data_IF_731433369833
#
_entry.id   IF_731433369833
#
_cell.length_a   1.000
_cell.length_b   1.000
_cell.length_c   1.000
_cell.angle_alpha   90.00
_cell.angle_beta   90.00
_cell.angle_gamma   90.00
#
_symmetry.space_group_name_H-M   'P 1'
#
loop_
_entity.id
_entity.type
_entity.pdbx_description
1 polymer ?
#
# COMPACT_ATOMS: atom_id res chain seq x y z
N UNK A 1 15.03 -3.39 8.42
CA UNK A 1 15.21 -2.58 7.48
C UNK A 1 14.05 -1.66 7.76
N UNK A 2 13.00 -1.83 7.35
CA UNK A 2 11.76 -0.59 7.58
C UNK A 2 12.09 0.36 8.85
N UNK A 3 12.69 0.35 9.40
CA UNK A 3 12.89 1.19 10.66
C UNK A 3 14.23 2.32 10.06
N UNK A 4 15.18 1.92 9.15
CA UNK A 4 15.60 2.83 8.81
C UNK A 4 15.59 3.43 6.89
N UNK A 5 14.55 3.20 6.63
CA UNK A 5 13.93 4.18 5.59
C UNK A 5 14.65 5.01 5.70
N UNK A 6 15.21 5.67 4.27
CA UNK A 6 15.70 7.46 4.29
C UNK A 6 15.15 7.32 2.42
N UNK A 7 15.29 8.60 2.50
CA UNK A 7 15.39 9.17 1.09
C UNK A 7 16.68 9.38 0.49
N UNK A 8 16.98 8.47 -0.39
CA UNK A 8 18.26 7.84 -1.12
C UNK A 8 18.85 8.60 -2.09
N UNK A 9 19.95 8.86 -2.25
CA UNK A 9 20.23 9.79 -3.53
C UNK A 9 20.68 9.09 -4.32
N UNK A 10 20.97 8.15 -3.94
CA UNK A 10 21.25 6.83 -5.25
C UNK A 10 20.19 5.92 -5.93
N UNK A 11 19.12 6.15 -5.71
CA UNK A 11 17.77 5.51 -6.21
C UNK A 11 16.87 6.68 -6.60
N UNK A 12 16.55 6.88 -7.83
CA UNK A 12 15.48 8.07 -8.04
C UNK A 12 14.45 7.14 -8.99
N UNK A 13 13.59 8.38 -8.98
CA UNK A 13 12.70 8.08 -10.23
C UNK A 13 12.03 9.07 -11.03
N UNK A 14 12.43 8.39 -12.38
CA UNK A 14 12.43 9.53 -13.58
C UNK A 14 11.23 10.46 -13.28
N UNK A 15 11.28 11.57 -13.07
CA UNK A 15 10.09 12.77 -13.64
C UNK A 15 9.97 13.05 -15.03
N UNK A 16 8.50 12.48 -15.17
CA UNK A 16 7.62 12.58 -15.91
C UNK A 16 6.71 13.61 -15.71
N UNK A 17 6.40 13.23 -14.46
CA UNK A 17 4.72 14.18 -14.52
C UNK A 17 4.84 15.45 -14.17
N UNK A 18 3.90 16.13 -14.92
CA UNK A 18 3.31 17.28 -14.64
C UNK A 18 2.44 18.05 -13.93
N UNK A 19 1.62 16.76 -13.28
CA UNK A 19 0.59 17.18 -12.01
C UNK A 19 1.19 16.59 -10.60
N UNK A 20 -0.09 16.83 -9.87
CA UNK A 20 -0.01 15.86 -8.50
C UNK A 20 -0.15 14.00 -9.17
N UNK A 21 0.51 13.75 -8.23
CA UNK A 21 0.22 12.05 -8.00
C UNK A 21 -0.28 11.50 -7.40
N UNK A 22 -1.56 11.47 -7.42
CA UNK A 22 -2.87 10.60 -6.48
C UNK A 22 -2.57 8.88 -6.19
N UNK A 23 -1.87 8.23 -6.68
CA UNK A 23 -1.85 6.80 -6.96
C UNK A 23 -0.74 6.20 -7.38
N UNK A 24 -0.48 5.32 -6.27
CA UNK A 24 1.02 4.27 -7.00
C UNK A 24 0.28 3.11 -6.94
N UNK A 25 0.80 2.33 -7.56
CA UNK A 25 0.42 0.10 -7.40
C UNK A 25 1.50 -0.52 -7.96
N UNK A 26 2.14 -1.07 -7.14
CA UNK A 26 3.23 -1.95 -7.53
C UNK A 26 2.67 -3.42 -8.06
N UNK A 27 2.87 -4.13 -9.40
CA UNK A 27 2.13 -5.50 -8.93
C UNK A 27 2.59 -6.09 -8.51
N UNK A 28 2.17 -7.10 -7.89
CA UNK A 28 2.06 -7.93 -6.68
C UNK A 28 2.96 -9.62 -7.24
N UNK A 29 3.18 -9.90 -8.25
CA UNK A 29 3.95 -10.95 -9.02
C UNK A 29 5.56 -10.90 -8.82
N UNK A 30 6.03 -10.15 -9.58
CA UNK A 30 7.36 -9.91 -9.01
C UNK A 30 8.13 -8.73 -8.44
N UNK A 31 7.14 -7.91 -8.21
CA UNK A 31 7.39 -6.23 -7.66
C UNK A 31 8.13 -5.35 -8.10
N UNK A 32 8.09 -6.00 -9.48
CA UNK A 32 8.53 -4.97 -10.38
C UNK A 32 8.48 -3.70 -11.54
N UNK A 33 7.32 -3.65 -11.67
CA UNK A 33 6.46 -2.53 -12.24
C UNK A 33 5.63 -1.79 -11.36
N UNK A 34 5.92 -0.61 -11.47
CA UNK A 34 4.72 0.43 -10.51
C UNK A 34 4.47 1.46 -11.56
N UNK A 35 2.63 1.17 -11.08
CA UNK A 35 2.35 2.14 -11.84
C UNK A 35 1.68 3.50 -11.25
N UNK A 36 1.27 4.32 -11.71
CA UNK A 36 1.05 5.67 -11.26
C UNK A 36 -0.10 7.19 -11.69
N UNK A 37 -0.53 7.39 -11.12
CA UNK A 37 -1.59 8.01 -11.76
C UNK A 37 -1.89 9.09 -11.20
N UNK A 38 -1.66 10.48 -12.65
CA UNK A 38 -2.22 11.82 -12.21
C UNK A 38 -3.49 12.33 -12.36
N UNK A 39 -3.11 13.62 -11.70
CA UNK A 39 -4.18 14.39 -11.70
C UNK A 39 -5.05 15.50 -12.75
N UNK A 40 -4.64 14.87 -13.91
CA UNK A 40 -4.75 15.45 -15.50
C UNK A 40 -4.93 14.35 -16.05
N UNK A 41 -4.95 12.98 -15.54
CA UNK A 41 -5.68 11.85 -16.07
C UNK A 41 -4.42 10.93 -17.14
N UNK A 42 -3.04 11.24 -16.88
CA UNK A 42 -1.73 10.97 -16.99
C UNK A 42 -1.78 9.67 -16.41
N UNK A 43 -1.23 8.04 -16.40
CA UNK A 43 -1.40 7.16 -16.50
C UNK A 43 0.15 6.40 -16.80
N UNK A 44 1.17 6.81 -15.89
CA UNK A 44 2.90 6.21 -16.16
C UNK A 44 2.90 4.73 -15.55
N UNK A 45 3.91 3.66 -16.42
CA UNK A 45 4.06 2.90 -16.26
C UNK A 45 5.62 2.87 -16.01
N UNK A 46 6.62 2.32 -14.71
CA UNK A 46 7.91 2.50 -14.41
C UNK A 46 8.73 1.01 -13.90
N UNK A 47 9.51 0.79 -14.40
CA UNK A 47 10.28 -0.52 -14.00
C UNK A 47 11.02 -0.17 -12.42
N UNK A 48 11.31 -0.69 -11.62
CA UNK A 48 12.14 -0.62 -10.57
C UNK A 48 12.98 -1.42 -10.78
N UNK A 49 13.47 -2.05 -11.48
CA UNK A 49 14.50 -3.21 -11.57
C UNK A 49 15.68 -2.68 -11.68
N UNK A 50 16.93 -2.88 -11.11
CA UNK A 50 18.10 -2.17 -11.28
C UNK A 50 18.60 -3.13 -12.36
N UNK A 51 18.58 -2.70 -13.81
CA UNK A 51 19.44 -3.39 -15.17
C UNK A 51 21.07 -3.11 -15.12
N UNK A 52 20.99 -1.58 -14.79
CA UNK A 52 22.46 -1.40 -14.93
C UNK A 52 23.91 -1.98 -13.95
N UNK A 53 22.63 -2.71 -12.87
CA UNK A 53 23.80 -3.17 -11.35
C UNK A 53 24.68 -2.10 -10.85
N UNK A 54 24.58 -0.78 -11.04
CA UNK A 54 25.19 0.51 -10.48
C UNK A 54 24.82 0.55 -8.86
N UNK A 55 25.49 1.22 -8.13
CA UNK A 55 24.77 1.50 -6.81
C UNK A 55 23.96 2.87 -7.32
N UNK A 56 24.04 3.63 -8.14
CA UNK A 56 22.92 4.65 -8.29
C UNK A 56 22.32 4.49 -9.69
N UNK A 57 20.91 4.54 -9.38
CA UNK A 57 19.89 4.28 -10.77
C UNK A 57 18.94 5.58 -10.72
N UNK A 58 18.59 5.43 -11.80
CA UNK A 58 17.31 5.79 -11.94
C UNK A 58 15.84 4.94 -12.37
N UNK A 59 15.01 4.32 -11.60
CA UNK A 59 13.55 4.13 -12.06
C UNK A 59 13.23 4.59 -13.36
N UNK A 60 12.63 3.82 -14.54
CA UNK A 60 12.89 4.29 -16.17
C UNK A 60 11.34 4.46 -16.20
N UNK A 61 11.15 5.38 -16.64
CA UNK A 61 9.51 5.35 -17.30
C UNK A 61 9.88 4.51 -18.28
N UNK A 62 8.87 3.14 -18.63
CA UNK A 62 8.57 2.40 -19.96
C UNK A 62 7.62 2.91 -20.37
N UNK A 63 6.66 3.60 -20.37
CA UNK A 63 5.52 4.28 -21.02
C UNK A 63 4.41 4.76 -20.37
N UNK A 64 3.43 5.60 -21.23
CA UNK A 64 2.71 6.21 -20.67
C UNK A 64 1.48 6.60 -21.53
N UNK A 65 0.15 6.19 -20.68
CA UNK A 65 -1.15 6.98 -21.25
C UNK A 65 -1.38 8.34 -21.46
N UNK A 66 -0.34 9.31 -22.22
CA UNK A 66 -0.54 10.27 -21.96
C UNK A 66 -1.39 11.47 -22.97
N UNK A 67 -1.61 13.12 -22.40
CA UNK A 67 -2.39 13.83 -23.15
C UNK A 67 -2.87 13.38 -24.97
N UNK A 68 -1.71 12.69 -25.25
CA UNK A 68 -2.08 13.08 -26.84
C UNK A 68 -2.84 11.24 -27.07
N UNK A 69 -2.81 10.48 -26.17
CA UNK A 69 -2.94 8.69 -26.29
C UNK A 69 -4.87 9.06 -26.03
N UNK A 70 -5.80 8.99 -27.39
CA UNK A 70 -7.31 8.80 -27.60
C UNK A 70 -8.18 8.16 -26.50
N UNK A 71 -7.25 7.32 -25.54
CA UNK A 71 -8.13 6.80 -24.72
C UNK A 71 -7.81 7.25 -23.01
N UNK A 72 -7.24 8.41 -23.21
CA UNK A 72 -6.46 8.90 -21.85
C UNK A 72 -7.80 9.88 -21.26
N UNK A 73 -7.46 9.39 -19.93
CA UNK A 73 -8.85 9.84 -19.01
C UNK A 73 -8.95 11.61 -18.57
N UNK A 74 -9.97 11.69 -18.87
CA UNK A 74 -10.39 13.24 -18.95
C UNK A 74 -10.00 14.35 -17.74
N UNK A 75 -9.48 13.39 -16.74
CA UNK A 75 -9.78 14.36 -15.52
C UNK A 75 -9.16 13.30 -14.54
N UNK A 76 -8.87 13.86 -13.23
CA UNK A 76 -7.81 12.98 -12.64
C UNK A 76 -8.41 11.75 -11.95
N UNK A 77 -7.06 10.59 -12.39
CA UNK A 77 -7.03 9.40 -12.34
C UNK A 77 -6.74 9.19 -10.65
N UNK A 78 -7.96 8.70 -10.22
CA UNK A 78 -7.92 8.28 -8.40
C UNK A 78 -7.44 7.08 -7.87
N UNK A 79 -7.61 5.89 -8.34
CA UNK A 79 -6.85 4.76 -8.30
C UNK A 79 -5.72 3.90 -10.12
N UNK A 80 -5.12 3.54 -9.28
CA UNK A 80 -4.57 2.30 -10.60
C UNK A 80 -4.27 0.95 -10.01
N UNK A 81 -4.75 0.01 -10.72
CA UNK A 81 -4.16 -1.04 -9.81
C UNK A 81 -3.68 -1.88 -10.62
N UNK A 82 -2.90 -2.81 -10.24
CA UNK A 82 -2.65 -4.25 -11.18
C UNK A 82 -3.63 -5.08 -11.32
N UNK A 83 -3.96 -6.10 -12.34
CA UNK A 83 -3.99 -7.04 -11.95
C UNK A 83 -3.63 -7.92 -10.95
N UNK A 84 -4.34 -8.77 -9.97
CA UNK A 84 -3.73 -9.51 -8.85
C UNK A 84 -2.35 -10.55 -9.06
N UNK A 85 -3.16 -11.54 -10.57
CA UNK A 85 -2.53 -12.25 -10.68
C UNK A 85 -1.57 -12.85 -11.89
N UNK A 86 -1.62 -11.65 -12.57
CA UNK A 86 -0.28 -11.39 -13.55
C UNK A 86 -0.61 -9.85 -14.68
N UNK A 87 0.92 -9.66 -14.79
CA UNK A 87 0.99 -8.59 -15.66
C UNK A 87 0.39 -7.63 -16.99
N UNK A 88 -0.63 -8.78 -17.23
CA UNK A 88 -0.70 -8.25 -18.53
C UNK A 88 -2.16 -7.94 -18.76
N UNK A 89 -2.54 -7.22 -17.53
CA UNK A 89 -3.44 -5.81 -17.21
C UNK A 89 -3.66 -5.31 -15.78
N UNK A 90 -4.07 -3.90 -16.02
CA UNK A 90 -4.05 -3.16 -15.00
C UNK A 90 -5.68 -2.39 -14.89
N UNK A 91 -6.31 -1.35 -14.40
CA UNK A 91 -7.06 -1.12 -14.10
C UNK A 91 -7.08 0.51 -13.98
N UNK A 92 -7.84 1.41 -13.70
CA UNK A 92 -7.60 2.52 -13.55
C UNK A 92 -9.18 3.28 -13.52
N UNK A 93 -9.20 4.57 -12.78
CA UNK A 93 -10.63 4.83 -12.26
C UNK A 93 -10.66 6.38 -12.15
N UNK A 94 -11.10 7.27 -12.71
CA UNK A 94 -10.75 8.94 -12.60
C UNK A 94 -12.32 9.74 -12.18
N UNK A 95 -12.04 10.56 -12.20
CA UNK A 95 -13.46 11.84 -11.67
C UNK A 95 -14.02 11.93 -13.41
N UNK A 96 -13.34 11.16 -14.47
CA UNK A 96 -14.23 11.74 -15.12
C UNK A 96 -15.07 10.41 -15.73
N UNK A 97 -15.49 9.66 -14.39
CA UNK A 97 -16.62 8.92 -14.23
C UNK A 97 -16.76 7.39 -14.94
N UNK A 98 -15.21 7.33 -15.91
CA UNK A 98 -14.93 6.17 -15.45
C UNK A 98 -14.19 4.75 -14.86
N UNK A 99 -14.53 3.58 -14.83
CA UNK A 99 -12.98 2.79 -14.92
C UNK A 99 -13.03 1.86 -15.87
N UNK A 100 -11.68 1.97 -16.30
CA UNK A 100 -10.85 0.93 -17.74
C UNK A 100 -10.35 0.61 -17.14
N UNK A 101 -9.84 -0.85 -18.05
CA UNK A 101 -9.27 -1.90 -18.00
C UNK A 101 -8.56 -1.82 -19.40
N UNK A 102 -7.01 -1.67 -19.20
CA UNK A 102 -5.72 -1.72 -19.99
C UNK A 102 -5.12 -3.23 -20.12
N UNK A 103 -4.78 -3.31 -21.54
CA UNK A 103 -4.42 -4.24 -21.59
C UNK A 103 -2.74 -3.81 -21.46
N UNK A 104 -2.17 -4.18 -21.17
CA UNK A 104 -0.16 -3.81 -20.77
C UNK A 104 0.27 -3.81 -22.03
N UNK A 105 0.23 -4.39 -22.67
CA UNK A 105 1.41 -4.36 -24.13
C UNK A 105 0.85 -3.92 -25.45
N UNK A 106 -0.49 -3.45 -25.26
CA UNK A 106 -0.93 -2.28 -26.31
C UNK A 106 -1.22 -1.23 -25.82
N UNK A 107 -1.48 -1.30 -24.40
CA UNK A 107 -1.89 -0.14 -23.79
C UNK A 107 -3.28 0.72 -24.25
N UNK A 108 -4.10 0.12 -24.77
CA UNK A 108 -5.57 -0.39 -25.38
C UNK A 108 -6.45 -0.36 -24.43
N UNK A 109 -7.42 0.33 -24.16
CA UNK A 109 -8.52 -0.31 -22.93
C UNK A 109 -9.40 -1.59 -23.62
N UNK A 110 -9.17 -2.77 -22.80
CA UNK A 110 -9.91 -4.02 -23.13
C UNK A 110 -11.49 -3.64 -22.88
N UNK A 111 -11.61 -2.87 -21.99
CA UNK A 111 -12.89 -2.95 -21.54
C UNK A 111 -13.05 -1.21 -20.82
N UNK A 112 -14.53 -0.61 -21.01
CA UNK A 112 -14.48 1.39 -20.13
C UNK A 112 -16.15 0.81 -19.68
N UNK A 113 -15.90 0.66 -17.75
CA UNK A 113 -17.73 1.00 -17.53
C UNK A 113 -17.33 2.74 -17.05
N UNK A 114 -18.75 2.41 -17.60
CA UNK A 114 -19.26 3.99 -17.26
C UNK A 114 -20.37 3.98 -15.87
N UNK A 115 -20.14 5.06 -15.14
CA UNK A 115 -20.77 6.01 -13.86
C UNK A 115 -21.57 7.27 -13.93
N UNK A 116 -22.61 6.74 -13.50
CA UNK A 116 -23.06 8.33 -12.71
C UNK A 116 -22.46 9.46 -12.60
N UNK A 117 -21.93 8.98 -11.16
CA UNK A 117 -20.72 9.95 -10.69
C UNK A 117 -19.24 9.37 -10.95
N UNK A 118 -18.72 10.56 -10.22
CA UNK A 118 -17.27 10.75 -10.09
C UNK A 118 -17.14 9.50 -9.26
N UNK A 119 -15.83 8.80 -9.78
CA UNK A 119 -15.41 7.33 -9.06
C UNK A 119 -14.12 7.84 -8.44
N UNK A 120 -14.32 7.41 -6.81
CA UNK A 120 -13.52 7.73 -5.83
C UNK A 120 -12.40 7.18 -5.94
N UNK A 121 -12.94 5.34 -5.59
CA UNK A 121 -11.97 4.46 -5.37
C UNK A 121 -12.85 3.09 -6.03
N UNK A 122 -11.30 2.38 -6.53
CA UNK A 122 -12.18 0.67 -7.09
C UNK A 122 -10.94 -0.32 -6.38
N UNK A 123 -11.35 -1.62 -6.07
CA UNK A 123 -10.23 -2.45 -5.81
C UNK A 123 -10.79 -3.56 -6.31
N UNK A 124 -9.55 -4.74 -6.67
CA UNK A 124 -10.10 -5.66 -6.64
C UNK A 124 -9.48 -6.73 -5.82
N UNK A 125 -9.95 -8.03 -5.70
CA UNK A 125 -9.79 -9.08 -4.81
C UNK A 125 -8.39 -9.84 -4.86
N UNK A 126 -7.39 -9.72 -4.19
CA UNK A 126 -5.89 -10.26 -4.40
C UNK A 126 -5.92 -11.81 -4.09
N UNK A 127 -7.30 -12.26 -4.27
CA UNK A 127 -7.01 -13.74 -3.60
C UNK A 127 -8.11 -14.63 -4.29
N UNK A 128 -9.17 -13.99 -4.82
CA UNK A 128 -10.32 -14.26 -5.66
C UNK A 128 -9.89 -15.10 -6.62
N UNK A 129 -10.35 -16.62 -6.42
CA UNK A 129 -10.25 -17.51 -7.93
C UNK A 129 -11.54 -17.96 -8.23
N UNK A 130 -12.81 -17.46 -7.64
CA UNK A 130 -14.17 -17.89 -8.53
C UNK A 130 -14.71 -16.85 -8.56
N UNK A 131 -14.06 -15.38 -8.56
CA UNK A 131 -15.07 -14.15 -9.03
C UNK A 131 -13.68 -13.39 -10.32
N UNK A 132 -14.07 -12.40 -10.76
CA UNK A 132 -13.20 -11.36 -11.19
C UNK A 132 -13.95 -10.03 -10.95
N UNK A 133 -14.98 -9.67 -10.00
CA UNK A 133 -15.37 -8.52 -9.34
C UNK A 133 -14.51 -7.11 -9.13
N UNK A 134 -14.34 -5.98 -9.28
CA UNK A 134 -13.92 -5.09 -9.13
C UNK A 134 -15.42 -4.04 -8.49
N UNK A 135 -14.68 -3.75 -7.04
CA UNK A 135 -15.57 -3.28 -6.14
C UNK A 135 -15.33 -1.84 -6.72
N UNK A 136 -15.99 -1.04 -6.63
CA UNK A 136 -16.56 0.74 -7.01
C UNK A 136 -17.14 1.42 -6.12
N UNK A 137 -16.45 2.31 -5.92
CA UNK A 137 -16.84 3.41 -4.81
C UNK A 137 -16.57 5.14 -5.69
N UNK A 138 -17.83 5.74 -5.41
CA UNK A 138 -18.54 6.78 -6.48
C UNK A 138 -19.20 7.52 -5.54
N UNK A 139 -19.29 8.77 -6.27
CA UNK A 139 -20.20 9.98 -5.49
C UNK A 139 -21.69 9.08 -5.67
N UNK A 140 -21.75 8.31 -5.21
CA UNK A 140 -23.01 7.13 -4.88
C UNK A 140 -23.04 6.84 -3.37
N UNK A 141 -23.95 6.72 -2.92
CA UNK A 141 -24.21 5.88 -1.49
C UNK A 141 -24.07 4.29 -2.01
N UNK A 142 -23.80 3.87 -2.96
CA UNK A 142 -24.03 2.25 -4.04
C UNK A 142 -22.86 2.38 -4.14
N UNK A 143 -22.49 1.17 -3.69
CA UNK A 143 -21.01 0.07 -3.93
C UNK A 143 -21.44 -0.32 -5.35
N UNK A 144 -20.72 0.00 -6.38
CA UNK A 144 -21.22 -1.19 -7.72
C UNK A 144 -19.69 -1.90 -7.74
N UNK A 145 -20.13 -3.84 -8.05
CA UNK A 145 -19.71 -4.47 -8.00
C UNK A 145 -19.48 -4.71 -9.73
N UNK A 146 -18.73 -4.69 -10.59
CA UNK A 146 -18.05 -4.46 -11.97
C UNK A 146 -17.70 -6.12 -12.33
N UNK A 147 -17.91 -6.78 -13.04
CA UNK A 147 -17.50 -8.38 -13.19
C UNK A 147 -16.62 -8.07 -14.73
N UNK A 148 -15.60 -8.61 -14.64
CA UNK A 148 -14.44 -8.37 -16.12
C UNK A 148 -15.35 -9.78 -16.59
N UNK A 149 -16.08 -10.66 -16.21
CA UNK A 149 -15.84 -11.68 -17.34
C UNK A 149 -17.39 -11.52 -18.38
N UNK A 150 -18.06 -10.75 -17.53
CA UNK A 150 -19.59 -10.01 -18.35
C UNK A 150 -19.32 -8.79 -19.08
N UNK A 151 -18.24 -7.78 -18.74
CA UNK A 151 -18.43 -6.70 -18.94
C UNK A 151 -19.79 -5.88 -18.46
N UNK A 152 -20.25 -6.19 -17.36
CA UNK A 152 -21.08 -5.07 -17.09
C UNK A 152 -20.73 -5.26 -15.21
N UNK A 153 -21.76 -4.26 -14.77
CA UNK A 153 -22.15 -4.05 -12.92
C UNK A 153 -23.11 -5.40 -13.22
N UNK A 154 -22.65 -6.03 -12.22
CA UNK A 154 -23.28 -7.26 -11.89
C UNK A 154 -24.21 -7.47 -10.57
N UNK A 155 -23.62 -6.25 -9.43
CA UNK A 155 -24.36 -5.95 -8.39
C UNK A 155 -24.14 -4.83 -7.78
N UNK A 156 -24.81 -4.31 -6.87
CA UNK A 156 -24.84 -3.26 -6.36
C UNK A 156 -25.37 -3.29 -4.76
N UNK A 157 -24.15 -3.17 -3.68
CA UNK A 157 -24.86 -2.63 -2.72
C UNK A 157 -25.11 -1.64 -1.85
N UNK A 158 -26.13 -1.19 -1.34
CA UNK A 158 -26.83 -0.93 -0.82
C UNK A 158 -26.70 -0.53 0.70
N UNK A 159 -26.36 0.52 1.18
CA UNK A 159 -26.28 0.94 2.64
C UNK A 159 -25.61 1.92 3.44
N UNK A 160 -24.64 2.54 2.26
CA UNK A 160 -24.51 3.85 3.19
C UNK A 160 -25.45 5.06 2.77
N UNK A 161 -25.54 6.01 3.64
CA UNK A 161 -25.94 7.26 3.26
C UNK A 161 -25.44 8.70 2.15
N UNK A 162 -24.35 8.21 2.08
CA UNK A 162 -23.39 9.19 1.45
C UNK A 162 -22.13 8.51 0.50
N UNK A 163 -21.69 9.16 -0.21
CA UNK A 163 -20.71 8.91 -1.17
C UNK A 163 -19.60 7.88 -0.78
N UNK A 164 -19.28 6.71 -1.22
CA UNK A 164 -18.24 5.95 -1.36
C UNK A 164 -16.91 6.43 -1.33
N UNK A 165 -16.09 6.29 -0.34
CA UNK A 165 -14.92 7.14 -0.77
C UNK A 165 -13.59 6.12 -0.67
N UNK A 166 -14.00 4.89 -0.63
CA UNK A 166 -12.81 3.87 -0.29
C UNK A 166 -13.42 2.92 0.26
N UNK A 167 -12.34 1.37 -1.07
CA UNK A 167 -13.40 -0.14 -0.97
C UNK A 167 -11.88 -0.71 -1.16
N UNK A 168 -12.13 -1.88 0.11
CA UNK A 168 -10.95 -2.68 -0.08
C UNK A 168 -11.50 -4.45 0.10
N UNK A 169 -10.94 -4.84 -0.56
CA UNK A 169 -11.02 -6.72 -0.39
C UNK A 169 -10.11 -7.15 0.28
N UNK A 170 -10.76 -7.92 1.29
CA UNK A 170 -9.90 -9.14 2.35
C UNK A 170 -9.36 -9.83 1.66
N UNK A 171 -7.97 -9.63 2.19
CA UNK A 171 -6.97 -10.56 1.28
C UNK A 171 -6.67 -11.88 1.73
N UNK A 172 -7.66 -12.27 3.17
CA UNK A 172 -8.27 -13.24 3.35
C UNK A 172 -9.04 -14.05 2.76
N UNK A 173 -10.14 -13.59 2.64
CA UNK A 173 -11.78 -13.98 2.04
C UNK A 173 -12.13 -13.41 0.67
N UNK A 174 -11.94 -14.09 -0.36
CA UNK A 174 -12.38 -13.52 -1.84
C UNK A 174 -13.69 -12.85 -1.71
N UNK A 175 -14.91 -13.11 -1.11
CA UNK A 175 -16.05 -12.77 -0.79
C UNK A 175 -15.87 -11.61 0.10
N UNK A 176 -15.05 -11.17 1.04
CA UNK A 176 -15.19 -10.28 1.99
C UNK A 176 -14.92 -8.87 1.47
N UNK A 177 -15.98 -7.62 1.51
CA UNK A 177 -15.50 -6.25 0.92
C UNK A 177 -15.74 -5.32 2.36
N UNK A 178 -14.74 -4.28 2.19
CA UNK A 178 -14.66 -3.52 3.78
C UNK A 178 -14.96 -2.26 2.76
N UNK A 179 -15.88 -0.91 2.81
CA UNK A 179 -15.83 0.30 2.21
C UNK A 179 -16.05 1.24 3.39
N UNK A 180 -15.60 2.02 3.31
CA UNK A 180 -15.81 3.70 3.68
C UNK A 180 -16.69 4.61 3.18
N UNK A 181 -17.60 5.36 4.00
CA UNK A 181 -18.05 6.28 3.24
C UNK A 181 -18.17 8.09 3.79
N UNK A 182 -18.41 9.08 3.17
CA UNK A 182 -18.55 9.97 4.21
C UNK A 182 -19.69 10.40 5.18
N UNK A 183 -20.65 9.02 5.36
CA UNK A 183 -21.23 9.23 5.99
C UNK A 183 -20.96 8.77 7.40
N UNK A 184 -19.60 8.48 7.57
CA UNK A 184 -18.53 8.20 8.95
C UNK A 184 -18.73 7.10 9.25
N UNK A 185 -19.05 6.06 8.29
CA UNK A 185 -19.42 4.67 8.54
C UNK A 185 -18.57 3.50 7.77
N UNK A 186 -18.23 3.00 8.56
CA UNK A 186 -16.92 1.28 8.17
C UNK A 186 -18.53 0.06 7.55
N UNK A 187 -18.70 -0.60 6.66
CA UNK A 187 -19.21 -1.72 6.23
C UNK A 187 -18.23 -2.53 5.65
N UNK A 188 -18.70 -3.93 6.18
CA UNK A 188 -18.50 -4.99 5.97
C UNK A 188 -19.39 -6.16 5.14
N UNK A 189 -19.03 -6.49 4.34
CA UNK A 189 -20.53 -7.14 3.26
C UNK A 189 -19.32 -8.42 2.64
N UNK A 190 -20.42 -9.69 2.56
CA UNK A 190 -20.26 -10.38 1.77
C UNK A 190 -20.91 -10.48 0.85
N UNK A 191 -20.47 -10.44 -0.84
CA UNK A 191 -21.04 -10.15 -2.13
C UNK A 191 -21.57 -11.34 -2.36
N UNK A 192 -21.65 -12.24 -1.67
CA UNK A 192 -22.68 -13.92 -1.94
C UNK A 192 -24.06 -13.53 -1.30
N UNK A 193 -24.56 -12.71 -0.44
CA UNK A 193 -25.57 -12.44 0.28
C UNK A 193 -26.24 -11.59 -0.63
N UNK A 194 -27.43 -11.88 -0.61
CA UNK A 194 -28.60 -10.27 -1.25
C UNK A 194 -28.83 -9.46 -0.38
N UNK A 195 -28.54 -9.57 1.03
CA UNK A 195 -28.43 -8.03 1.71
C UNK A 195 -27.40 -7.76 2.03
N UNK A 196 -26.12 -8.30 1.74
CA UNK A 196 -24.71 -8.15 1.51
C UNK A 196 -24.29 -7.77 3.00
N UNK A 197 -24.64 -6.84 4.10
CA UNK A 197 -24.04 -6.72 4.77
C UNK A 197 -23.98 -7.53 5.87
N UNK A 198 -22.41 -7.30 6.33
CA UNK A 198 -22.07 -8.36 7.64
C UNK A 198 -22.50 -7.87 8.68
N UNK A 199 -21.77 -6.44 8.66
CA UNK A 199 -21.98 -6.07 10.01
C UNK A 199 -21.13 -4.37 9.67
N UNK A 200 -21.73 -3.55 10.96
CA UNK A 200 -21.23 -2.25 10.53
C UNK A 200 -20.54 -1.51 11.56
N UNK A 201 -19.11 -1.49 11.78
CA UNK A 201 -18.13 -0.73 12.32
C UNK A 201 -18.59 0.22 13.16
N UNK A 202 -18.69 0.06 15.23
CA UNK A 202 -18.47 1.39 15.78
C UNK A 202 -17.60 1.09 16.74
N UNK A 203 -17.26 2.13 16.57
CA UNK A 203 -16.10 2.97 16.86
C UNK A 203 -15.93 3.27 19.33
N UNK A 204 -17.32 2.57 19.55
CA UNK A 204 -17.64 2.33 20.75
C UNK A 204 -17.75 0.98 20.88
N UNK A 205 -18.24 -0.39 20.22
CA UNK A 205 -18.32 -1.32 20.49
C UNK A 205 -19.35 -1.59 21.34
N UNK A 206 -20.40 -1.20 20.92
CA UNK A 206 -21.89 -1.14 21.47
C UNK A 206 -21.92 -0.44 22.69
N UNK A 207 -20.89 0.50 22.97
CA UNK A 207 -21.37 1.30 24.52
C UNK A 207 -22.44 2.24 24.72
N UNK A 208 -23.71 2.03 24.60
CA UNK A 208 -24.60 3.41 24.22
C UNK A 208 -24.58 4.31 25.59
N UNK A 209 -23.88 4.10 26.27
CA UNK A 209 -23.71 5.41 27.14
C UNK A 209 -22.17 6.79 26.62
N UNK A 210 -22.33 6.63 25.96
CA UNK A 210 -21.39 7.56 24.47
C UNK A 210 -21.69 8.03 23.81
N UNK A 211 -22.64 7.56 22.93
CA UNK A 211 -23.13 7.71 21.80
C UNK A 211 -24.19 8.40 21.51
N UNK A 212 -24.54 9.60 21.23
CA UNK A 212 -25.92 10.14 20.81
C UNK A 212 -26.66 9.01 19.58
N UNK A 213 -27.83 9.77 20.04
CA UNK A 213 -28.56 8.41 18.54
C UNK A 213 -27.96 8.61 17.44
N UNK A 214 -27.82 9.73 16.65
CA UNK A 214 -26.93 9.99 15.49
C UNK A 214 -25.59 9.47 15.11
N UNK A 215 -24.70 9.10 16.24
CA UNK A 215 -23.41 9.09 16.10
C UNK A 215 -23.09 7.22 16.43
N UNK A 216 -24.58 6.72 16.68
CA UNK A 216 -24.37 4.95 16.59
C UNK A 216 -24.05 4.52 15.57
N UNK A 217 -23.49 3.59 16.00
CA UNK A 217 -22.86 2.70 14.67
C UNK A 217 -21.85 3.12 13.54
N UNK A 218 -21.24 4.42 13.76
CA UNK A 218 -20.24 5.04 13.25
C UNK A 218 -19.00 4.88 13.51
N UNK A 219 -17.65 4.66 12.73
CA UNK A 219 -16.50 4.13 12.71
C UNK A 219 -15.64 5.27 13.23
N UNK A 220 -16.00 6.38 12.28
CA UNK A 220 -15.37 7.79 12.43
C UNK A 220 -16.42 8.56 12.51
N UNK A 221 -15.71 10.12 13.60
CA UNK A 221 -16.83 11.53 13.04
C UNK A 221 -16.70 12.48 12.36
N UNK A 222 -16.19 11.47 11.30
CA UNK A 222 -16.12 12.41 10.28
C UNK A 222 -15.84 11.77 9.00
N UNK A 223 -15.63 12.00 7.60
CA UNK A 223 -15.38 10.84 6.23
C UNK A 223 -14.19 9.74 6.47
N UNK A 224 -15.07 8.95 6.19
CA UNK A 224 -14.01 7.31 6.14
C UNK A 224 -13.46 7.59 4.90
N UNK A 225 -12.52 8.12 4.58
CA UNK A 225 -11.60 7.81 2.87
C UNK A 225 -10.06 6.93 3.04
N UNK A 226 -10.05 6.56 4.02
CA UNK A 226 -8.87 5.86 4.21
C UNK A 226 -9.04 4.14 4.75
N UNK A 227 -9.00 3.12 4.03
CA UNK A 227 -8.97 1.64 3.96
C UNK A 227 -7.77 0.91 3.92
N UNK A 228 -7.01 0.16 4.39
CA UNK A 228 -5.92 -0.94 4.45
C UNK A 228 -6.34 -2.04 5.11
N UNK A 229 -6.09 -3.59 4.99
CA UNK A 229 -6.31 -4.57 5.17
C UNK A 229 -4.94 -5.11 5.95
N UNK A 230 -4.74 -5.95 6.70
CA UNK A 230 -3.21 -5.87 6.95
C UNK A 230 -3.02 -7.30 5.94
N UNK A 231 -1.37 -7.41 6.31
CA UNK A 231 -1.36 -8.71 5.18
C UNK A 231 -1.71 -10.08 5.42
N UNK A 232 -2.53 -10.18 6.27
CA UNK A 232 -2.93 -11.20 7.18
C UNK A 232 -4.22 -11.92 6.95
N UNK A 233 -4.94 -10.20 6.59
CA UNK A 233 -6.31 -10.22 6.76
C UNK A 233 -6.99 -10.19 7.97
N UNK A 234 -6.48 -10.27 9.06
CA UNK A 234 -7.23 -10.20 10.14
C UNK A 234 -7.65 -9.07 10.65
N UNK A 235 -6.75 -8.01 10.02
CA UNK A 235 -7.11 -6.38 10.99
C UNK A 235 -7.91 -5.65 9.84
N UNK A 236 -8.45 -5.12 9.89
CA UNK A 236 -8.81 -3.50 9.41
C UNK A 236 -8.37 -2.05 9.60
N UNK A 237 -7.59 -1.63 8.95
CA UNK A 237 -7.36 -0.13 9.78
C UNK A 237 -7.70 0.87 8.22
N UNK A 238 -8.19 1.58 9.32
CA UNK A 238 -9.31 3.00 8.78
C UNK A 238 -8.96 4.34 9.16
N UNK A 239 -9.19 5.48 7.83
CA UNK A 239 -8.75 6.46 8.45
C UNK A 239 -9.81 7.61 8.13
N UNK A 240 -9.90 8.12 9.30
CA UNK A 240 -10.93 9.30 9.03
C UNK A 240 -10.50 10.89 8.65
N UNK A 241 -11.63 11.52 8.34
CA UNK A 241 -11.69 13.02 8.42
C UNK A 241 -11.98 13.93 9.73
N UNK A 242 -11.83 13.08 10.85
CA UNK A 242 -11.76 13.15 12.01
C UNK A 242 -10.29 12.97 13.08
N UNK A 243 -9.06 13.42 11.70
CA UNK A 243 -7.93 13.34 12.73
C UNK A 243 -7.50 11.67 13.05
N UNK A 244 -8.50 10.76 13.15
CA UNK A 244 -8.23 9.40 13.93
C UNK A 244 -8.17 8.18 12.54
N UNK A 245 -7.23 7.52 13.13
CA UNK A 245 -6.56 6.03 12.61
C UNK A 245 -7.44 4.98 13.71
N UNK A 246 -7.84 4.02 12.86
CA UNK A 246 -8.46 2.95 14.28
C UNK A 246 -8.08 1.33 13.38
N UNK A 247 -7.90 0.73 14.27
CA UNK A 247 -7.59 -1.15 14.26
C UNK A 247 -9.18 -1.80 14.58
N UNK A 248 -9.19 -2.40 13.51
CA UNK A 248 -10.61 -3.08 13.62
C UNK A 248 -10.30 -5.11 13.54
N UNK A 249 -10.41 -5.59 14.38
CA UNK A 249 -10.76 -6.65 14.02
C UNK A 249 -11.51 -7.36 12.85
N UNK A 250 -10.50 -8.05 11.85
CA UNK A 250 -11.84 -8.41 10.85
C UNK A 250 -12.84 -9.12 10.61
N UNK A 251 -12.84 -10.14 11.78
CA UNK A 251 -14.03 -10.86 11.82
C UNK A 251 -14.91 -10.86 12.85
N UNK A 252 -14.57 -10.28 14.12
CA UNK A 252 -15.49 -9.61 15.01
C UNK A 252 -15.78 -8.35 14.33
N UNK A 253 -15.43 -7.56 14.08
CA UNK A 253 -15.94 -5.97 13.60
C UNK A 253 -15.56 -5.03 14.97
N UNK A 254 -14.53 -5.67 15.84
CA UNK A 254 -14.71 -4.97 17.29
C UNK A 254 -13.38 -4.05 17.07
N UNK A 255 -13.58 -2.55 17.45
CA UNK A 255 -12.24 -1.90 17.47
C UNK A 255 -11.60 -2.16 18.55
N UNK A 256 -10.27 -2.40 18.26
CA UNK A 256 -8.94 -2.76 19.25
C UNK A 256 -8.69 -2.12 19.83
N UNK A 257 -8.94 -0.69 20.02
CA UNK A 257 -8.48 0.34 20.59
C UNK A 257 -7.16 0.93 20.63
N UNK A 258 -6.42 0.65 19.92
CA UNK A 258 -5.17 0.99 19.93
C UNK A 258 -4.90 2.41 19.79
N UNK A 259 -4.56 3.39 20.57
CA UNK A 259 -3.90 4.99 20.35
C UNK A 259 -2.94 5.25 19.30
N UNK A 260 -3.13 5.80 18.31
CA UNK A 260 -2.42 6.44 17.37
C UNK A 260 -2.26 7.91 17.45
N UNK A 261 -2.70 8.59 18.43
CA UNK A 261 -2.97 10.22 18.46
C UNK A 261 -3.69 10.50 17.72
N UNK A 262 -3.11 11.98 17.09
CA UNK A 262 -3.87 12.62 16.39
C UNK A 262 -3.37 12.01 15.07
N UNK A 263 -3.84 11.78 14.09
CA UNK A 263 -3.41 11.63 12.49
C UNK A 263 -3.86 12.89 11.35
N UNK A 264 -3.16 13.91 10.95
CA UNK A 264 -4.06 14.91 10.15
C UNK A 264 -4.26 14.24 8.73
N UNK A 265 -5.49 14.26 8.84
CA UNK A 265 -5.81 13.72 7.71
C UNK A 265 -7.01 15.13 7.05
N UNK A 266 -6.45 15.87 5.78
CA UNK A 266 -6.38 17.22 5.54
C UNK A 266 -7.28 16.66 3.61
N UNK A 267 -7.23 15.13 3.31
CA UNK A 267 -7.79 15.23 2.28
C UNK A 267 -9.56 14.83 2.11
N UNK A 268 -9.94 15.48 1.31
CA UNK A 268 -11.27 14.86 0.93
C UNK A 268 -11.63 14.11 -0.08
N UNK A 269 -10.86 13.55 -0.65
CA UNK A 269 -10.90 11.97 -1.49
C UNK A 269 -10.11 11.18 -0.84
N UNK A 270 -10.23 9.74 -1.15
CA UNK A 270 -9.52 9.03 -1.20
C UNK A 270 -8.19 9.38 -0.25
N UNK A 271 -7.95 8.38 0.76
CA UNK A 271 -6.49 8.53 1.06
C UNK A 271 -5.60 7.30 1.23
N UNK A 272 -4.63 7.06 0.34
CA UNK A 272 -3.84 5.88 -0.17
C UNK A 272 -2.50 6.16 1.06
N UNK A 273 -2.84 5.14 1.87
CA UNK A 273 -1.73 4.79 2.85
C UNK A 273 -1.18 2.93 2.34
N UNK A 274 -0.11 2.68 3.10
CA UNK A 274 0.49 1.58 2.74
C UNK A 274 0.70 0.95 4.35
N UNK A 275 0.72 -0.34 4.09
CA UNK A 275 1.24 -1.29 5.13
C UNK A 275 2.40 -2.01 4.63
N UNK A 276 3.52 -2.16 5.60
CA UNK A 276 4.25 -2.97 5.29
C UNK A 276 3.59 -4.58 5.30
N UNK A 277 4.54 -5.56 4.63
CA UNK A 277 4.60 -6.91 4.62
C UNK A 277 5.68 -7.88 4.63
N UNK A 278 5.77 -8.36 5.32
CA UNK A 278 6.86 -9.75 5.83
C UNK A 278 7.90 -9.11 6.62
N UNK A 279 7.28 -8.09 7.77
CA UNK A 279 8.54 -8.00 9.05
C UNK A 279 7.46 -7.68 10.31
N UNK A 280 8.43 -8.16 11.35
CA UNK A 280 7.59 -8.04 12.37
C UNK A 280 8.32 -7.04 13.53
N UNK A 281 7.61 -5.86 13.95
CA UNK A 281 6.45 -5.49 13.74
C UNK A 281 6.07 -4.54 12.33
N UNK A 282 4.86 -5.09 12.39
CA UNK A 282 4.32 -4.66 11.00
C UNK A 282 3.95 -2.82 10.93
N UNK A 283 3.86 -2.50 10.31
CA UNK A 283 4.15 -0.49 10.13
C UNK A 283 3.04 0.06 9.27
N UNK A 284 2.40 1.21 9.32
CA UNK A 284 1.36 1.93 8.92
C UNK A 284 2.16 3.13 8.46
N UNK A 285 2.50 3.25 6.90
CA UNK A 285 2.57 4.26 6.16
C UNK A 285 1.52 5.08 5.86
N UNK A 286 1.69 6.19 6.58
CA UNK A 286 0.34 7.13 7.00
C UNK A 286 1.03 9.09 6.27
N UNK A 287 0.32 9.35 4.77
CA UNK A 287 0.63 10.20 3.95
C UNK A 287 0.10 11.34 4.98
N UNK A 288 1.27 12.53 5.57
CA UNK A 288 0.77 13.47 6.80
C UNK A 288 0.90 14.77 6.29
N UNK A 289 0.41 15.38 5.68
CA UNK A 289 1.16 17.01 4.79
C UNK A 289 1.58 16.67 4.15
N UNK A 290 2.98 17.34 3.59
CA UNK A 290 4.08 16.66 3.14
C UNK A 290 5.04 15.79 3.72
N UNK A 291 4.25 15.36 4.21
CA UNK A 291 5.74 14.08 5.25
C UNK A 291 4.94 12.81 5.15
N UNK A 292 5.40 11.64 5.73
CA UNK A 292 4.76 10.50 5.85
C UNK A 292 5.08 9.82 7.31
N UNK A 293 3.95 9.77 8.31
CA UNK A 293 4.36 9.48 9.45
C UNK A 293 3.84 7.65 9.70
N UNK A 294 5.08 7.20 10.03
CA UNK A 294 5.17 5.46 10.42
C UNK A 294 4.95 4.95 11.87
N UNK A 295 3.61 4.19 12.04
CA UNK A 295 3.19 3.90 13.00
C UNK A 295 3.35 2.40 12.82
N UNK A 296 3.51 1.50 14.18
CA UNK A 296 3.69 0.59 14.64
C UNK A 296 1.91 0.17 15.00
N UNK A 297 1.51 -0.81 13.57
CA UNK A 297 0.44 -1.14 13.89
C UNK A 297 -0.69 -1.49 15.34
N UNK A 298 0.30 -2.56 15.89
CA UNK A 298 -0.73 -3.18 17.02
C UNK A 298 -0.53 -2.21 18.26
N UNK A 299 0.40 -1.66 18.55
CA UNK A 299 1.21 -0.58 19.69
C UNK A 299 0.39 0.42 19.13
N UNK A 300 0.57 1.57 17.79
CA UNK A 300 -0.24 2.75 17.64
C UNK A 300 1.41 3.79 18.13
N UNK A 301 2.43 3.30 18.38
CA UNK A 301 3.05 4.08 18.11
C UNK A 301 3.71 4.79 17.48
N UNK A 302 3.88 6.35 17.35
CA UNK A 302 4.51 6.83 16.24
C UNK A 302 6.17 6.66 16.04
N UNK A 303 6.80 6.33 15.18
CA UNK A 303 8.32 5.74 15.00
C UNK A 303 9.03 6.63 14.63
N UNK A 304 8.94 7.31 13.50
CA UNK A 304 9.21 8.08 12.59
C UNK A 304 8.66 8.79 11.71
N UNK A 305 9.22 10.09 11.04
CA UNK A 305 8.59 10.96 9.96
C UNK A 305 9.34 10.99 9.05
N UNK A 306 9.05 10.61 7.86
CA UNK A 306 9.51 10.87 6.43
C UNK A 306 9.46 11.71 5.86
N UNK A 307 10.47 12.47 5.53
CA UNK A 307 10.76 14.30 4.91
C UNK A 307 11.68 13.94 3.86
N UNK A 308 10.91 14.32 3.04
CA UNK A 308 11.54 14.67 1.16
C UNK A 308 10.55 15.39 0.47
N UNK A 309 9.14 15.54 0.15
CA UNK A 309 7.94 16.58 -0.24
C UNK A 309 7.96 18.02 -0.12
N UNK A 310 7.78 18.41 -0.87
CA UNK A 310 7.72 19.57 -0.88
C UNK A 310 6.24 20.49 -0.72
N UNK A 311 4.98 19.20 -1.13
CA UNK A 311 3.64 19.45 -0.79
C UNK A 311 2.90 18.41 -0.30
N UNK A 312 2.09 18.00 -0.38
CA UNK A 312 0.57 17.03 -0.04
C UNK A 312 1.22 15.77 -0.73
N UNK A 313 1.39 14.46 0.69
CA UNK A 313 1.77 13.17 -0.02
C UNK A 313 0.18 12.89 -0.27
N UNK A 314 -0.15 12.05 -1.44
CA UNK A 314 -1.61 11.51 -1.77
C UNK A 314 -1.47 10.52 -1.43
N UNK A 315 -0.23 9.53 -2.04
CA UNK A 315 -0.48 8.13 -1.78
C UNK A 315 0.96 7.80 -1.24
N UNK A 316 0.94 6.29 -0.86
CA UNK A 316 2.24 5.20 -0.49
C UNK A 316 1.96 4.22 -1.14
N UNK A 317 3.00 3.45 -1.78
CA UNK A 317 2.77 2.30 -1.75
C UNK A 317 4.46 1.38 -1.49
N UNK A 318 4.07 0.22 -0.71
CA UNK A 318 5.14 -0.65 0.21
C UNK A 318 5.23 -1.67 -0.94
N UNK A 319 6.94 -1.99 -1.25
CA UNK A 319 7.48 -2.79 -2.10
C UNK A 319 8.01 -3.61 -1.08
N UNK A 320 7.44 -4.94 -0.58
CA UNK A 320 7.56 -6.35 -0.29
C UNK A 320 9.42 -7.08 0.08
N UNK A 321 9.61 -6.98 -1.19
CA UNK A 321 10.72 -8.00 -1.80
C UNK A 321 12.04 -7.22 -1.60
N UNK A 322 12.05 -5.85 -2.00
CA UNK A 322 13.21 -4.96 -0.87
C UNK A 322 12.80 -4.10 -0.03
N UNK A 323 11.57 -4.45 0.63
CA UNK A 323 11.08 -3.22 1.96
C UNK A 323 11.82 -1.95 1.48
N UNK A 324 11.06 -1.28 0.68
CA UNK A 324 11.05 -0.17 -0.13
C UNK A 324 9.74 0.40 0.04
N UNK A 325 9.69 1.89 -0.09
CA UNK A 325 8.58 2.49 0.39
C UNK A 325 8.68 3.65 -1.09
N UNK A 326 7.67 3.48 -1.64
CA UNK A 326 7.53 4.94 -2.49
C UNK A 326 6.35 5.69 -2.37
N UNK A 327 6.28 6.95 -2.56
CA UNK A 327 5.52 7.81 -2.26
C UNK A 327 5.39 9.01 -3.77
N UNK A 328 4.08 9.50 -3.67
CA UNK A 328 3.19 10.45 -4.63
C UNK A 328 2.71 11.60 -3.96
N UNK A 329 2.96 12.48 -4.50
CA UNK A 329 2.73 14.02 -3.91
C UNK A 329 2.23 15.23 -5.09
N UNK A 330 1.52 15.89 -4.78
CA UNK A 330 1.30 17.08 -5.36
C UNK A 330 2.11 18.16 -5.55
N UNK A 331 3.51 17.79 -5.31
CA UNK A 331 4.84 18.58 -6.06
C UNK A 331 5.02 17.79 -7.01
N UNK A 332 4.17 16.48 -7.84
CA UNK A 332 4.63 16.37 -9.30
C UNK A 332 5.60 14.81 -9.06
N UNK A 333 6.17 14.45 -7.91
CA UNK A 333 7.82 13.97 -7.78
C UNK A 333 6.91 12.43 -7.19
N UNK A 334 7.68 11.21 -7.50
CA UNK A 334 7.46 10.29 -6.84
C UNK A 334 8.62 10.11 -5.85
N UNK A 335 9.29 9.45 -4.69
CA UNK A 335 10.04 9.80 -4.06
C UNK A 335 10.17 8.63 -3.45
N UNK A 336 11.56 7.49 -3.46
CA UNK A 336 11.81 6.12 -3.06
C UNK A 336 12.31 6.68 -1.65
N UNK A 337 12.29 5.58 -1.08
CA UNK A 337 12.68 5.56 0.25
C UNK A 337 13.15 3.97 0.27
N UNK A 338 14.15 3.58 0.38
CA UNK A 338 15.03 2.79 1.02
C UNK A 338 15.84 2.57 2.30
N UNK A 339 16.10 1.10 2.80
CA UNK A 339 16.72 0.72 3.83
C UNK A 339 18.22 1.67 3.46
N UNK A 340 18.28 2.55 4.72
CA UNK A 340 20.14 2.71 5.43
C UNK A 340 20.71 1.34 4.63
N UNK A 341 21.91 1.87 3.70
CA UNK A 341 23.17 0.72 3.74
C UNK A 341 23.42 0.15 5.33
N UNK A 342 23.48 -0.85 5.63
CA UNK A 342 24.58 -1.35 7.28
C UNK A 342 25.94 -1.20 6.72
N UNK A 343 26.01 -0.52 7.18
CA UNK A 343 27.51 0.40 7.82
C UNK A 343 27.93 -1.64 8.31
N UNK A 344 29.05 -2.15 7.06
CA UNK A 344 29.83 -3.71 8.01
C UNK A 344 30.07 -3.36 8.90
N UNK A 345 29.63 -3.75 9.88
CA UNK A 345 30.13 -4.22 11.35
C UNK A 345 31.31 -4.77 11.06
N UNK A 346 32.67 -3.59 11.30
CA UNK A 346 33.90 -3.48 11.31
C UNK A 346 34.10 -4.83 13.05
N UNK A 347 33.72 -5.88 13.13
CA UNK A 347 34.10 -6.54 14.71
C UNK A 347 35.94 -5.95 14.81
N UNK A 348 35.72 -5.09 15.05
CA UNK A 348 37.23 -4.69 16.54
C UNK A 348 37.60 -6.31 16.63
N UNK A 349 37.94 -7.26 15.48
CA UNK A 349 39.38 -7.75 16.04
C UNK A 349 40.12 -7.34 16.55
N UNK A 350 40.41 -6.52 18.23
CA UNK A 350 41.27 -6.29 18.60
C UNK A 350 42.46 -7.68 18.51
N UNK A 351 43.43 -7.16 17.86
CA UNK A 351 44.25 -8.70 17.59
C UNK A 351 45.05 -8.22 19.10
N UNK A 352 44.30 -8.99 20.31
CA UNK A 352 45.15 -9.03 21.55
C UNK A 352 46.53 -10.03 20.90
N UNK A 353 47.54 -9.27 20.89
CA UNK A 353 48.82 -9.98 20.54
C UNK A 353 49.28 -11.15 22.15
N UNK A 354 48.84 -12.05 21.56
CA UNK A 354 49.42 -13.10 22.58
C UNK A 354 50.37 -12.94 22.49
N UNK A 355 51.01 -13.28 24.11
CA UNK A 355 52.17 -13.25 24.54
C UNK A 355 53.22 -14.26 23.70
N UNK A 356 54.22 -13.83 22.88
CA UNK A 356 55.66 -14.42 22.41
C UNK A 356 56.11 -15.26 23.58
N UNK A 357 55.98 -16.48 23.71
CA UNK A 357 56.51 -17.44 24.59
C UNK A 357 57.91 -17.68 23.81
N UNK A 358 58.89 -17.33 24.31
CA UNK A 358 60.34 -17.71 23.90
C UNK A 358 60.31 -19.21 24.23
N UNK A 359 60.43 -20.02 22.97
CA UNK A 359 61.14 -21.40 23.06
C UNK A 359 62.57 -21.30 23.17
N UNK A 360 62.82 -21.60 24.18
CA UNK A 360 64.46 -21.96 24.24
C UNK A 360 64.71 -23.05 23.11
N UNK A 361 65.81 -22.86 22.51
CA UNK A 361 66.40 -24.12 21.73
C UNK A 361 67.04 -24.65 22.41
N UNK A 362 66.91 -25.86 23.11
CA UNK A 362 67.45 -27.12 23.62
C UNK A 362 66.89 -28.07 23.78
N UNK A 363 67.40 -28.72 23.18
CA UNK A 363 67.55 -30.48 23.45
C UNK A 363 67.40 -31.01 21.83
N UNK A 364 68.09 -31.34 21.05
CA UNK A 364 68.87 -32.36 20.59
C UNK A 364 69.27 -33.40 21.47
N UNK A 365 68.23 -34.54 21.37
CA UNK A 365 69.62 -35.64 21.10
C UNK A 365 68.54 -36.88 20.76
N UNK A 366 69.26 -38.20 20.53
CA UNK A 366 69.16 -39.39 20.94
C UNK A 366 67.72 -40.41 20.64
N UNK A 367 67.80 -41.20 19.61
CA UNK A 367 67.56 -42.56 19.51
C UNK A 367 67.84 -42.99 18.25
N UNK A 368 68.74 -42.95 17.66
CA UNK A 368 69.33 -43.95 16.48
C UNK A 368 69.42 -45.06 17.30
N UNK A 369 69.63 -45.98 16.42
CA UNK A 369 69.73 -47.58 16.41
C UNK A 369 68.66 -48.76 16.19
N UNK A 370 69.11 -49.24 15.72
CA UNK A 370 69.47 -50.54 14.64
C UNK A 370 68.78 -51.69 14.89
N UNK A 371 68.91 -52.42 13.70
CA UNK A 371 69.17 -53.72 14.01
C UNK A 371 68.23 -54.38 14.00
N UNK A 372 67.71 -54.88 13.03
CA UNK A 372 68.26 -56.48 12.15
C UNK A 372 67.75 -57.75 12.40
N UNK A 373 67.64 -58.50 11.32
CA UNK A 373 67.20 -59.82 11.14
C UNK A 373 65.95 -60.52 11.67
N UNK A 374 65.36 -61.21 10.55
CA UNK A 374 64.33 -62.59 10.37
C UNK A 374 63.63 -62.51 9.50
#
# INVERSE_FOLDING_TARGET
RVLSLELNKDRDVERIHESGINTLDIEPVEGRYMLSGESDGVIVLYDLENLTRKPSYTCKALFSVGKSHPDVHKFSVETVQWYPRDTGMFTSSSFDKTLKIWDTNTLQPADIFYFEGTVYSHHMSPVATQHCLIAVGTKSPKVQLCDLKSGSSSHILQGHRQEVLAVSWSPRHEYVLATGSADGRVKLWDVRRASGCLSTLDQHNGEKSKASSEAANTAHNGRVNGLCYTSDGLHLLTIGTDDRMRLWNSSTGENTLVNYGKVCNESWKGLKFAISCGCNPEFAFVPYGSTIAVYTIFTGELITVLRGHYSTVNCCVFQPHFQELYSGSKDCNILAWIPAPREPVLDDISEKSLPQQHLNPAYEDAWSSSDDEG
#
